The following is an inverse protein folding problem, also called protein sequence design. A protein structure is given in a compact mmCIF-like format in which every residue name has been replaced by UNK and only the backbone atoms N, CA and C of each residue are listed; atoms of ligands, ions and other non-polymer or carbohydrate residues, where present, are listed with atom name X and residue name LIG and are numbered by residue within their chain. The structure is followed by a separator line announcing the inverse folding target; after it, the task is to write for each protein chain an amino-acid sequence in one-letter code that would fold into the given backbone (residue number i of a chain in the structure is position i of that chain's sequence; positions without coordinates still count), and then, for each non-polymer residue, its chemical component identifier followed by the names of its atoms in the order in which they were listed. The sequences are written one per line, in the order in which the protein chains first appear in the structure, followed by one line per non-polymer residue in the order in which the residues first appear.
data_IF_433060499923
#
_entry.id   IF_433060499923
#
_cell.length_a   1.000
_cell.length_b   1.000
_cell.length_c   1.000
_cell.angle_alpha   90.00
_cell.angle_beta   90.00
_cell.angle_gamma   90.00
#
_symmetry.space_group_name_H-M   'P 1'
#
loop_
_entity.id
_entity.type
_entity.pdbx_description
1 polymer ?
#
# COMPACT_ATOMS: atom_id res chain seq x y z
N UNK A 1 -15.63 9.79 15.17
CA UNK A 1 -15.99 9.59 13.68
C UNK A 1 -15.28 10.21 12.85
N UNK A 2 -15.26 10.02 11.74
CA UNK A 2 -14.59 10.47 10.64
C UNK A 2 -15.35 11.93 10.61
N UNK A 3 -14.57 12.92 10.34
CA UNK A 3 -15.24 14.27 10.50
C UNK A 3 -15.26 14.61 9.05
N UNK A 4 -14.43 14.68 8.01
CA UNK A 4 -14.37 15.00 6.52
C UNK A 4 -13.28 13.95 6.25
N UNK A 5 -13.75 13.95 4.87
CA UNK A 5 -12.47 13.11 4.04
C UNK A 5 -12.11 14.34 2.65
N UNK A 6 -10.89 14.83 2.21
CA UNK A 6 -10.41 15.39 1.26
C UNK A 6 -9.49 14.80 0.56
N UNK A 7 -10.17 14.35 -0.96
CA UNK A 7 -9.21 13.50 -1.53
C UNK A 7 -8.35 14.74 -2.42
N UNK A 8 -7.44 14.14 -3.02
CA UNK A 8 -6.22 14.73 -3.93
C UNK A 8 -6.90 15.28 -5.03
N UNK A 9 -6.69 16.25 -5.49
CA UNK A 9 -7.19 17.49 -6.68
C UNK A 9 -7.25 16.72 -8.22
N UNK A 10 -5.77 15.72 -8.23
CA UNK A 10 -5.31 15.20 -9.37
C UNK A 10 -6.29 13.99 -9.10
N UNK A 11 -6.66 13.56 -8.19
CA UNK A 11 -7.67 11.58 -8.61
C UNK A 11 -7.73 11.79 -9.55
N UNK A 12 -7.34 10.24 -10.30
CA UNK A 12 -8.41 9.78 -11.44
C UNK A 12 -8.33 8.11 -11.56
N UNK A 13 -9.25 8.10 -11.61
CA UNK A 13 -9.28 6.29 -11.58
C UNK A 13 -9.34 6.22 -13.11
N UNK A 14 -9.60 4.53 -13.18
CA UNK A 14 -9.64 4.15 -14.77
C UNK A 14 -10.77 4.79 -15.47
N UNK A 15 -12.06 4.79 -14.70
CA UNK A 15 -13.23 5.68 -15.04
C UNK A 15 -13.29 6.66 -15.96
N UNK A 16 -11.94 7.33 -15.44
CA UNK A 16 -12.14 9.24 -15.39
C UNK A 16 -11.25 9.53 -16.66
N UNK A 17 -10.40 8.30 -17.21
CA UNK A 17 -9.06 7.99 -18.27
C UNK A 17 -9.19 7.86 -19.25
N UNK A 18 -8.78 8.56 -20.27
CA UNK A 18 -9.14 8.61 -21.85
C UNK A 18 -8.20 7.05 -22.00
N UNK A 19 -6.96 6.92 -20.91
CA UNK A 19 -6.09 5.39 -21.51
C UNK A 19 -5.81 5.45 -20.09
N UNK A 20 -5.77 3.97 -19.98
CA UNK A 20 -5.43 3.06 -18.70
C UNK A 20 -4.30 3.56 -17.91
N UNK A 21 -3.10 4.28 -18.95
CA UNK A 21 -2.14 4.91 -17.84
C UNK A 21 -2.13 6.30 -16.93
N UNK A 22 -3.68 6.40 -17.37
CA UNK A 22 -3.49 7.93 -16.69
C UNK A 22 -4.45 8.26 -14.98
N UNK A 23 -4.31 6.64 -14.43
CA UNK A 23 -4.64 7.00 -12.62
C UNK A 23 -3.65 7.30 -11.67
N UNK A 24 -4.30 8.54 -11.52
CA UNK A 24 -3.14 9.33 -10.60
C UNK A 24 -3.94 9.93 -9.18
N UNK A 25 -2.89 10.31 -8.40
CA UNK A 25 -3.49 11.24 -7.01
C UNK A 25 -4.33 10.13 -5.97
N UNK A 26 -3.98 8.98 -6.07
CA UNK A 26 -4.10 7.85 -5.32
C UNK A 26 -4.35 8.20 -4.15
N UNK A 27 -4.62 9.24 -2.99
CA UNK A 27 -4.45 10.43 -1.56
C UNK A 27 -5.55 10.38 -1.55
N UNK A 28 -6.13 10.58 0.32
CA UNK A 28 -7.02 11.16 0.90
C UNK A 28 -6.78 11.44 2.29
N UNK A 29 -6.92 12.59 2.76
CA UNK A 29 -7.06 12.86 4.22
C UNK A 29 -8.80 12.40 4.89
N UNK A 30 -8.62 11.41 6.04
CA UNK A 30 -9.51 11.47 6.94
C UNK A 30 -9.52 12.49 8.00
N UNK A 31 -10.08 13.23 8.23
CA UNK A 31 -9.70 14.03 9.76
C UNK A 31 -10.96 13.31 10.61
N UNK A 32 -10.41 13.42 12.07
CA UNK A 32 -11.12 12.52 13.32
C UNK A 32 -11.44 13.57 14.11
N UNK A 33 -12.94 13.66 14.36
CA UNK A 33 -13.68 13.84 15.86
C UNK A 33 -14.01 12.79 16.08
N UNK A 34 -14.09 13.10 17.63
CA UNK A 34 -12.80 13.68 18.79
C UNK A 34 -11.56 13.30 17.87
N UNK A 35 -10.28 13.58 17.51
CA UNK A 35 -8.87 13.49 17.19
C UNK A 35 -8.83 11.76 18.21
N UNK A 36 -8.13 11.41 17.48
CA UNK A 36 -7.54 9.99 17.94
C UNK A 36 -6.61 10.40 19.32
N UNK A 37 -6.93 9.17 20.65
CA UNK A 37 -6.03 9.28 21.61
C UNK A 37 -5.08 8.45 21.43
N UNK A 38 -4.01 8.91 21.16
CA UNK A 38 -2.54 8.60 21.08
C UNK A 38 -2.39 7.10 22.94
N UNK A 39 -1.88 6.03 22.74
CA UNK A 39 -1.19 5.24 23.17
C UNK A 39 -0.32 5.01 23.03
N UNK A 40 0.35 3.20 23.64
CA UNK A 40 0.91 2.16 23.18
C UNK A 40 1.04 1.86 21.60
N UNK A 41 -0.58 1.39 21.82
CA UNK A 41 -1.25 0.83 20.51
C UNK A 41 -1.26 1.49 18.97
N UNK A 42 -1.42 3.28 19.52
CA UNK A 42 -1.91 4.02 18.53
C UNK A 42 -0.87 5.01 18.26
N UNK A 43 -0.15 5.34 17.84
CA UNK A 43 0.61 6.21 17.36
C UNK A 43 1.11 7.36 15.63
N UNK A 44 1.45 7.92 15.20
CA UNK A 44 1.08 8.09 14.20
C UNK A 44 2.66 8.20 13.37
N UNK A 45 2.13 7.68 12.70
CA UNK A 45 3.43 7.71 11.62
C UNK A 45 4.47 8.72 10.92
N UNK A 46 6.10 9.00 10.53
CA UNK A 46 6.60 10.09 10.26
C UNK A 46 6.55 10.28 8.65
N UNK A 47 6.02 11.09 8.53
CA UNK A 47 6.34 11.51 7.06
C UNK A 47 7.26 11.89 6.05
N UNK A 48 7.91 11.84 4.90
CA UNK A 48 9.33 12.63 4.88
C UNK A 48 9.26 13.56 4.26
N UNK A 49 10.39 14.22 4.47
CA UNK A 49 10.69 15.27 3.83
C UNK A 49 10.51 15.51 2.56
N UNK A 50 9.54 16.55 1.81
CA UNK A 50 9.70 16.75 0.59
C UNK A 50 10.96 16.67 -0.08
N UNK A 51 11.14 15.86 -1.46
CA UNK A 51 11.93 15.49 -1.87
C UNK A 51 13.13 14.41 -1.44
N UNK A 52 12.21 13.57 -0.52
CA UNK A 52 13.00 12.36 -0.24
C UNK A 52 12.75 11.11 -1.20
N UNK A 53 13.71 10.71 -1.37
CA UNK A 53 14.31 9.42 -2.43
C UNK A 53 14.35 8.12 -1.62
N UNK A 54 13.70 6.96 -2.26
CA UNK A 54 13.66 5.77 -1.98
C UNK A 54 14.68 4.99 -2.45
N UNK A 55 15.86 4.50 -2.47
CA UNK A 55 16.15 3.35 -2.92
C UNK A 55 15.88 2.36 -3.69
N UNK A 56 15.98 2.00 -4.65
CA UNK A 56 15.58 0.51 -5.07
C UNK A 56 16.09 -0.57 -4.33
N UNK A 57 15.42 -1.82 -4.22
CA UNK A 57 16.25 -2.60 -2.95
C UNK A 57 16.37 -2.49 -1.96
N UNK A 58 15.34 -0.64 -1.66
CA UNK A 58 15.25 -0.86 -0.01
C UNK A 58 14.01 -1.82 0.31
N UNK A 59 14.34 -1.92 1.59
CA UNK A 59 13.38 -3.13 2.13
C UNK A 59 12.33 -2.01 2.94
N UNK A 60 11.31 -2.28 2.84
CA UNK A 60 9.74 -1.83 3.13
C UNK A 60 9.60 -3.12 4.08
N UNK A 61 8.14 -2.30 4.81
CA UNK A 61 7.07 -3.27 5.46
C UNK A 61 5.61 -2.36 5.27
N UNK A 62 4.86 -3.54 4.87
CA UNK A 62 3.33 -3.59 4.62
C UNK A 62 2.27 -4.47 5.32
N UNK A 63 1.26 -3.33 5.96
CA UNK A 63 0.60 -4.05 7.17
C UNK A 63 -0.65 -4.16 6.42
N UNK A 64 -1.53 -5.04 6.87
CA UNK A 64 -3.05 -4.63 6.78
C UNK A 64 -4.07 -6.16 6.50
N UNK A 65 -5.15 -6.09 6.61
CA UNK A 65 -5.94 -7.07 6.64
C UNK A 65 -6.36 -7.53 5.48
N UNK A 66 -6.15 -7.32 4.22
CA UNK A 66 -6.89 -7.45 2.50
C UNK A 66 -6.52 -9.24 2.48
N UNK A 67 -6.50 -9.50 1.52
CA UNK A 67 -6.98 -10.75 0.81
C UNK A 67 -5.22 -11.52 1.03
N UNK A 68 -4.31 -12.61 1.75
CA UNK A 68 -3.64 -13.05 1.64
C UNK A 68 -3.30 -14.09 0.62
N UNK A 69 -3.91 -14.52 -0.07
CA UNK A 69 -3.94 -15.26 -1.31
C UNK A 69 -4.22 -14.52 -2.59
N UNK A 70 -4.68 -14.92 -3.81
CA UNK A 70 -5.64 -14.69 -4.77
C UNK A 70 -6.38 -15.61 -4.96
N UNK A 71 -7.74 -15.62 -4.95
CA UNK A 71 -8.68 -16.48 -5.85
C UNK A 71 -8.82 -15.71 -7.56
N UNK A 72 -7.91 -16.39 -7.90
CA UNK A 72 -8.04 -16.14 -9.69
C UNK A 72 -6.76 -16.42 -10.21
N UNK A 73 -6.70 -17.51 -11.19
CA UNK A 73 -5.61 -18.02 -12.09
C UNK A 73 -5.61 -16.76 -13.04
N UNK A 74 -4.64 -16.18 -13.19
CA UNK A 74 -4.21 -15.78 -14.44
C UNK A 74 -2.87 -16.55 -14.42
N UNK A 75 -2.66 -17.67 -15.56
CA UNK A 75 -1.70 -18.52 -15.56
C UNK A 75 -0.21 -18.08 -15.62
N UNK A 76 0.37 -18.81 -14.93
CA UNK A 76 1.76 -18.36 -14.60
C UNK A 76 2.66 -19.71 -14.41
N UNK A 77 1.69 -20.91 -14.28
CA UNK A 77 2.01 -22.26 -13.85
C UNK A 77 2.56 -23.01 -14.97
N UNK A 78 3.45 -22.31 -15.86
CA UNK A 78 4.48 -22.70 -17.09
C UNK A 78 5.75 -22.07 -16.89
N UNK A 79 6.11 -22.42 -15.56
CA UNK A 79 7.40 -22.88 -15.78
C UNK A 79 8.73 -22.05 -16.10
N UNK A 80 9.57 -21.26 -15.46
CA UNK A 80 10.63 -20.79 -15.31
C UNK A 80 10.88 -20.29 -13.81
N UNK A 81 11.19 -20.44 -12.89
CA UNK A 81 12.28 -20.68 -11.97
C UNK A 81 12.33 -19.47 -11.05
N UNK A 82 11.27 -19.24 -10.35
CA UNK A 82 11.45 -18.32 -8.97
C UNK A 82 10.32 -18.74 -7.49
N UNK A 83 11.24 -19.61 -6.82
CA UNK A 83 10.85 -19.54 -5.27
C UNK A 83 9.81 -19.48 -5.12
N UNK A 84 9.42 -21.04 -4.14
CA UNK A 84 8.42 -21.66 -3.05
C UNK A 84 8.36 -20.41 -1.82
N UNK A 85 7.09 -19.91 -1.20
CA UNK A 85 6.76 -19.33 -0.21
C UNK A 85 5.54 -19.65 0.11
N UNK A 86 5.31 -21.02 1.50
CA UNK A 86 6.03 -21.09 2.61
C UNK A 86 4.55 -21.40 3.94
N UNK A 87 5.22 -22.35 4.47
CA UNK A 87 3.89 -22.75 5.41
C UNK A 87 4.39 -22.04 6.81
N UNK A 88 3.37 -21.70 7.53
CA UNK A 88 3.27 -21.34 8.99
C UNK A 88 3.61 -19.69 9.07
N UNK A 89 2.93 -18.91 9.96
CA UNK A 89 2.70 -17.49 10.26
C UNK A 89 4.19 -17.32 11.22
N UNK A 90 4.34 -16.29 11.30
CA UNK A 90 5.18 -14.98 12.35
C UNK A 90 5.76 -13.91 11.44
N UNK A 91 5.11 -13.19 11.80
CA UNK A 91 5.54 -11.64 11.53
C UNK A 91 6.05 -11.35 10.02
N UNK A 92 5.52 -10.51 9.49
CA UNK A 92 4.93 -10.47 7.80
C UNK A 92 6.73 -10.34 7.17
N UNK A 93 7.39 -10.55 6.01
CA UNK A 93 8.33 -10.45 6.20
C UNK A 93 9.01 -9.49 5.69
N UNK A 94 10.08 -8.64 5.19
CA UNK A 94 11.09 -7.67 4.92
C UNK A 94 10.57 -7.94 2.86
N UNK A 95 10.22 -7.47 2.16
CA UNK A 95 10.35 -7.06 0.82
C UNK A 95 11.24 -6.32 0.19
N UNK A 96 12.53 -6.44 -0.46
CA UNK A 96 13.48 -5.66 -0.87
C UNK A 96 12.41 -5.24 -2.41
N UNK A 97 12.28 -3.91 -2.97
CA UNK A 97 11.74 -3.44 -4.09
C UNK A 97 12.04 -3.84 -5.29
N UNK A 98 12.31 -4.66 -6.14
CA UNK A 98 13.41 -4.91 -7.29
C UNK A 98 13.24 -3.73 -8.35
N UNK A 99 14.92 -3.68 -9.11
CA UNK A 99 14.59 -2.88 -10.06
C UNK A 99 13.79 -2.46 -10.86
#
# INVERSE_FOLDING_TARGET
GVASVTRHPAYRDYRDSAEPAQVGGDLALARLDPPARPSRLVRPVCVPPPGAAFVPGTNCTVTGWGHVRTAGGWHWDTGDSWGHWGHLGTLGTLGTLGT
#
